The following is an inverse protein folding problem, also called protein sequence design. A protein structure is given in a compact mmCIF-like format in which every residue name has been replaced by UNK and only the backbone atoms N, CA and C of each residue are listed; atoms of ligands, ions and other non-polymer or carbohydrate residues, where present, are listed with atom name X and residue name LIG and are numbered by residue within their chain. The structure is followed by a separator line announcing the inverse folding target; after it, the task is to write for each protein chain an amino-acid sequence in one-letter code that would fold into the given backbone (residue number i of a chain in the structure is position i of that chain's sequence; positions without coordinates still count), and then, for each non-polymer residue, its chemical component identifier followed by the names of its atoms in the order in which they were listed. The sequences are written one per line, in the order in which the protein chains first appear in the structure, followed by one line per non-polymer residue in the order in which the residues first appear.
data_IF_099210469547
#
_entry.id   IF_099210469547
#
_cell.length_a   1.000
_cell.length_b   1.000
_cell.length_c   1.000
_cell.angle_alpha   90.00
_cell.angle_beta   90.00
_cell.angle_gamma   90.00
#
_symmetry.space_group_name_H-M   'P 1'
#
loop_
_entity.id
_entity.type
_entity.pdbx_description
1 polymer ?
#
# COMPACT_ATOMS: atom_id res chain seq x y z
N UNK A 1 12.77 -3.78 -33.06
CA UNK A 1 11.89 -2.62 -31.67
C UNK A 1 13.29 -2.69 -30.58
N UNK A 2 13.94 -1.30 -30.94
CA UNK A 2 14.30 -0.46 -29.84
C UNK A 2 13.70 -0.79 -28.08
N UNK A 3 13.89 -1.47 -27.30
CA UNK A 3 13.09 -1.34 -25.87
C UNK A 3 13.58 -0.08 -25.21
N UNK A 4 12.40 0.09 -24.08
CA UNK A 4 13.29 1.37 -23.07
C UNK A 4 14.35 1.19 -22.76
N UNK A 5 14.93 2.73 -22.60
CA UNK A 5 16.39 3.06 -22.15
C UNK A 5 16.03 3.64 -21.12
N UNK A 6 16.52 2.02 -20.17
CA UNK A 6 16.68 3.17 -18.38
C UNK A 6 17.61 3.72 -18.35
N UNK A 7 17.88 4.70 -18.01
CA UNK A 7 18.80 5.62 -17.15
C UNK A 7 18.64 5.84 -15.73
N UNK A 8 20.19 5.70 -14.94
CA UNK A 8 20.49 6.29 -13.40
C UNK A 8 19.62 7.12 -13.54
N UNK A 9 18.49 7.43 -12.36
CA UNK A 9 17.90 9.14 -11.72
C UNK A 9 17.17 9.35 -13.19
N UNK A 10 16.68 8.59 -13.69
CA UNK A 10 15.48 8.80 -14.97
C UNK A 10 14.18 7.79 -14.54
N UNK A 11 13.27 8.24 -14.11
CA UNK A 11 11.83 7.83 -13.31
C UNK A 11 10.86 7.74 -15.29
N UNK A 12 10.75 6.85 -15.43
CA UNK A 12 9.90 6.06 -17.07
C UNK A 12 7.95 6.19 -16.46
N UNK A 13 7.96 7.85 -16.31
CA UNK A 13 6.72 8.33 -16.10
C UNK A 13 5.95 7.34 -17.21
N UNK A 14 6.09 7.79 -18.18
CA UNK A 14 4.60 6.84 -19.67
C UNK A 14 4.65 5.51 -19.68
N UNK A 15 5.75 5.21 -19.08
CA UNK A 15 6.18 3.78 -18.69
C UNK A 15 5.03 2.77 -17.41
N UNK A 16 5.12 3.64 -16.80
CA UNK A 16 4.73 3.06 -15.39
C UNK A 16 3.37 3.39 -15.11
N UNK A 17 2.75 5.10 -16.31
CA UNK A 17 1.73 5.77 -15.81
C UNK A 17 0.24 4.90 -15.82
N UNK A 18 0.48 4.12 -16.76
CA UNK A 18 -0.75 2.79 -16.82
C UNK A 18 -1.53 2.01 -15.09
N UNK A 19 -0.06 1.23 -14.89
CA UNK A 19 -0.16 0.77 -13.45
C UNK A 19 -0.33 1.61 -12.60
N UNK A 20 -0.18 3.04 -12.60
CA UNK A 20 -0.44 3.90 -11.25
C UNK A 20 -1.81 4.29 -11.58
N UNK A 21 -2.76 4.24 -12.46
CA UNK A 21 -3.44 4.61 -12.89
C UNK A 21 -4.65 3.68 -12.61
N UNK A 22 -4.11 2.18 -13.06
CA UNK A 22 -4.72 0.98 -12.44
C UNK A 22 -5.13 1.03 -11.02
N UNK A 23 -4.21 1.21 -10.34
CA UNK A 23 -3.88 1.17 -8.90
C UNK A 23 -4.85 2.38 -8.51
N UNK A 24 -5.07 3.55 -9.01
CA UNK A 24 -6.03 4.31 -8.77
C UNK A 24 -7.42 4.35 -8.95
N UNK A 25 -7.64 3.47 -9.91
CA UNK A 25 -9.03 3.48 -10.04
C UNK A 25 -9.68 1.88 -9.32
N UNK A 26 -8.33 1.05 -8.69
CA UNK A 26 -8.99 0.05 -7.93
C UNK A 26 -8.92 0.40 -6.50
N UNK A 27 -8.20 1.40 -6.24
CA UNK A 27 -8.43 2.18 -4.74
C UNK A 27 -9.92 2.20 -4.50
N UNK A 28 -10.71 1.77 -3.06
CA UNK A 28 -11.56 2.04 -2.97
C UNK A 28 -12.02 3.45 -2.20
N UNK A 29 -13.03 3.89 -1.67
CA UNK A 29 -13.48 4.96 -0.80
C UNK A 29 -12.93 4.96 0.24
N UNK A 30 -12.36 3.74 1.63
CA UNK A 30 -12.17 3.78 2.40
C UNK A 30 -10.37 3.75 2.39
N UNK A 31 -9.60 3.57 1.39
CA UNK A 31 -8.19 3.38 1.22
C UNK A 31 -7.61 1.95 0.96
N UNK A 32 -8.57 0.99 0.95
CA UNK A 32 -8.45 -0.47 0.40
C UNK A 32 -7.63 -0.73 -1.12
N UNK A 33 -7.06 -1.43 -0.91
CA UNK A 33 -6.80 -1.84 -2.59
C UNK A 33 -6.91 -3.17 -2.87
N UNK A 34 -7.91 -3.48 -3.72
CA UNK A 34 -8.01 -4.90 -3.65
C UNK A 34 -6.79 -5.24 -5.05
N UNK A 35 -6.89 -6.40 -5.33
CA UNK A 35 -6.28 -6.69 -6.03
C UNK A 35 -6.47 -6.83 -7.68
N UNK A 36 -7.52 -6.17 -8.03
CA UNK A 36 -8.55 -6.41 -8.88
C UNK A 36 -9.74 -5.75 -8.20
N UNK A 37 -10.93 -4.97 -9.42
CA UNK A 37 -11.64 -4.64 -8.75
C UNK A 37 -12.60 -5.67 -8.67
N UNK A 38 -13.26 -5.49 -7.38
CA UNK A 38 -14.08 -6.91 -6.74
C UNK A 38 -13.73 -7.64 -6.28
N UNK A 39 -12.31 -7.79 -5.92
CA UNK A 39 -11.63 -8.78 -5.71
C UNK A 39 -11.25 -8.87 -4.06
N UNK A 40 -10.24 -9.46 -3.70
CA UNK A 40 -9.83 -9.65 -2.11
C UNK A 40 -8.62 -8.29 -2.36
N UNK A 41 -8.37 -7.78 -0.96
CA UNK A 41 -6.82 -7.41 -0.86
C UNK A 41 -6.30 -8.03 0.67
N UNK A 42 -5.03 -8.12 0.35
CA UNK A 42 -4.23 -8.69 1.62
C UNK A 42 -3.29 -7.37 2.17
N UNK A 43 -3.04 -7.33 3.17
CA UNK A 43 -2.19 -6.33 3.12
C UNK A 43 -0.66 -6.67 2.73
N UNK A 44 -0.11 -7.55 2.11
CA UNK A 44 1.30 -7.27 1.57
C UNK A 44 1.08 -6.54 0.01
N UNK A 45 0.38 -6.94 -1.18
CA UNK A 45 -0.21 -6.75 -1.97
C UNK A 45 -0.61 -5.28 -1.77
N UNK A 46 -1.49 -4.57 -1.03
CA UNK A 46 -1.61 -3.55 -0.83
C UNK A 46 -0.89 -2.70 -0.24
N UNK A 47 0.38 -2.99 0.59
CA UNK A 47 2.07 -2.08 1.06
C UNK A 47 2.38 -1.64 -0.43
N UNK A 48 2.64 -3.05 -0.97
CA UNK A 48 3.25 -2.71 -2.70
C UNK A 48 2.45 -1.88 -3.26
N UNK A 49 1.31 -1.84 -3.57
CA UNK A 49 0.42 -0.22 -4.33
C UNK A 49 0.78 0.50 -3.77
N UNK A 50 0.71 0.76 -2.25
CA UNK A 50 1.09 1.89 -1.99
C UNK A 50 2.24 2.79 -1.65
N UNK A 51 2.89 2.03 -1.96
CA UNK A 51 4.38 1.78 -2.41
C UNK A 51 4.74 2.60 -3.34
N UNK A 52 3.99 1.59 -4.56
CA UNK A 52 3.54 2.31 -5.65
C UNK A 52 3.07 3.40 -6.32
N UNK A 53 2.02 3.92 -5.63
CA UNK A 53 1.29 5.33 -5.57
C UNK A 53 2.56 6.17 -4.82
N UNK A 54 3.45 5.98 -4.04
CA UNK A 54 3.93 7.16 -3.42
C UNK A 54 5.12 7.58 -4.30
N UNK A 55 5.87 6.65 -5.37
CA UNK A 55 6.59 6.87 -6.24
C UNK A 55 6.33 7.32 -7.23
N UNK A 56 4.80 7.19 -7.63
CA UNK A 56 4.30 8.26 -8.85
C UNK A 56 4.12 9.42 -8.32
N UNK A 57 4.28 9.75 -7.24
CA UNK A 57 3.92 11.18 -6.39
C UNK A 57 2.19 11.10 -6.27
N UNK A 58 1.89 10.32 -6.06
CA UNK A 58 0.36 9.97 -5.39
C UNK A 58 0.25 9.66 -4.20
N UNK A 59 0.78 10.71 -3.06
CA UNK A 59 0.97 10.70 -1.98
C UNK A 59 -0.52 10.31 -1.32
N UNK A 60 -1.44 11.23 -1.56
CA UNK A 60 -2.78 11.21 -0.86
C UNK A 60 -3.64 10.11 -1.28
N UNK A 61 -3.31 9.33 -2.43
CA UNK A 61 -3.93 8.01 -2.45
C UNK A 61 -3.08 7.22 -1.46
N UNK A 62 -1.63 7.03 -1.39
CA UNK A 62 -0.66 6.12 -0.27
C UNK A 62 -1.12 6.55 0.56
N UNK A 63 -1.32 7.44 1.32
CA UNK A 63 -1.60 8.08 2.88
C UNK A 63 -2.89 7.44 2.84
N UNK A 64 -3.80 7.28 2.30
CA UNK A 64 -5.07 6.63 2.63
C UNK A 64 -5.10 5.23 2.34
N UNK A 65 -4.34 4.69 1.71
CA UNK A 65 -3.90 3.02 1.64
C UNK A 65 -3.39 2.94 3.31
N UNK A 66 -2.36 3.69 3.53
CA UNK A 66 -1.78 2.93 4.85
C UNK A 66 -2.66 3.71 6.01
N UNK A 67 -3.63 4.61 5.98
CA UNK A 67 -4.78 4.68 7.02
C UNK A 67 -5.88 3.28 6.92
N UNK A 68 -6.24 2.69 6.02
CA UNK A 68 -7.24 2.42 5.73
C UNK A 68 -6.30 0.30 6.95
N UNK A 69 -4.59 0.44 6.39
CA UNK A 69 -4.13 -0.65 6.81
C UNK A 69 -4.53 -0.65 8.41
N UNK A 70 -3.68 0.80 8.78
CA UNK A 70 -3.83 1.14 10.85
C UNK A 70 -5.37 0.67 11.00
N UNK A 71 -6.40 0.84 10.06
CA UNK A 71 -8.15 0.89 10.29
C UNK A 71 -8.23 -0.89 10.61
N UNK A 72 -7.74 -1.51 10.02
CA UNK A 72 -7.86 -2.90 10.09
C UNK A 72 -6.75 -3.98 10.86
N UNK A 73 -6.17 -3.15 11.41
CA UNK A 73 -5.25 -3.90 11.92
C UNK A 73 -5.70 -4.17 13.59
N UNK A 74 -5.65 -5.72 13.63
CA UNK A 74 -5.85 -6.32 14.90
C UNK A 74 -5.42 -6.57 16.20
N UNK A 75 -6.01 -6.44 17.70
CA UNK A 75 -5.30 -5.72 18.58
C UNK A 75 -3.95 -6.14 19.10
N UNK A 76 -3.36 -7.68 18.92
CA UNK A 76 -2.47 -7.81 18.25
C UNK A 76 -1.56 -7.59 17.21
N UNK A 77 -1.26 -6.63 16.35
CA UNK A 77 -0.52 -5.88 15.61
C UNK A 77 -1.02 -6.86 14.14
N UNK A 78 -1.53 -8.13 14.31
CA UNK A 78 -1.64 -8.75 12.97
C UNK A 78 -2.65 -8.51 12.11
N UNK A 79 -3.01 -8.95 10.92
CA UNK A 79 -4.01 -8.31 9.54
C UNK A 79 -4.55 -10.05 9.47
N UNK A 80 -5.66 -10.38 9.24
CA UNK A 80 -6.38 -11.37 8.27
C UNK A 80 -6.30 -11.06 6.91
N UNK A 81 -5.74 -12.58 6.29
CA UNK A 81 -4.94 -12.83 4.74
C UNK A 81 -5.81 -12.33 3.67
N UNK A 82 -7.01 -12.21 3.80
CA UNK A 82 -8.24 -11.86 2.64
C UNK A 82 -9.39 -10.58 3.45
N UNK A 83 -9.54 -9.13 3.22
CA UNK A 83 -10.62 -8.80 3.18
C UNK A 83 -11.45 -8.62 1.64
N UNK A 84 -12.65 -8.57 1.63
CA UNK A 84 -13.44 -7.89 0.14
C UNK A 84 -14.70 -7.80 1.05
N UNK A 85 -15.30 -6.33 -0.28
CA UNK A 85 -16.82 -5.93 -0.16
C UNK A 85 -16.67 -4.97 1.80
N UNK A 86 -15.16 -4.59 2.32
CA UNK A 86 -14.79 -4.48 3.82
C UNK A 86 -15.58 -5.08 4.86
N UNK A 87 -15.74 -6.20 4.49
CA UNK A 87 -15.72 -7.96 5.56
C UNK A 87 -14.31 -8.70 5.37
N UNK A 88 -14.01 -9.35 6.30
CA UNK A 88 -13.21 -10.40 6.38
C UNK A 88 -13.44 -11.25 5.71
N UNK A 89 -13.30 -11.90 4.90
CA UNK A 89 -13.43 -13.46 4.38
C UNK A 89 -12.66 -14.53 4.98
N UNK A 90 -11.81 -14.92 5.31
CA UNK A 90 -11.16 -15.73 6.02
C UNK A 90 -10.53 -15.13 7.19
N UNK A 91 -10.95 -15.60 8.51
CA UNK A 91 -10.19 -15.28 9.58
C UNK A 91 -9.80 -16.51 10.23
N UNK A 92 -9.58 -17.73 9.37
CA UNK A 92 -8.86 -18.74 9.96
C UNK A 92 -7.05 -18.83 10.02
N UNK A 93 -6.60 -17.60 9.10
CA UNK A 93 -5.28 -17.50 8.91
C UNK A 93 -4.73 -16.41 8.63
N UNK A 94 -3.44 -16.11 9.68
CA UNK A 94 -3.06 -14.90 9.83
C UNK A 94 -1.00 -15.56 9.10
N UNK A 95 -0.68 -13.92 8.95
CA UNK A 95 0.97 -14.30 8.05
C UNK A 95 1.49 -13.15 9.07
N UNK A 96 2.93 -14.00 9.27
CA UNK A 96 3.94 -12.87 9.64
C UNK A 96 4.63 -12.21 9.35
N UNK A 97 4.79 -12.45 7.98
CA UNK A 97 5.53 -11.46 6.94
C UNK A 97 4.71 -10.37 6.67
N UNK A 98 3.29 -10.40 7.23
CA UNK A 98 2.18 -8.75 6.83
C UNK A 98 2.50 -7.93 7.93
N UNK A 99 3.10 -8.36 9.09
CA UNK A 99 3.45 -7.57 10.27
C UNK A 99 4.44 -6.82 10.18
N UNK A 100 5.39 -7.13 9.62
CA UNK A 100 6.91 -6.72 9.29
C UNK A 100 6.71 -5.72 8.23
N UNK A 101 6.08 -6.31 6.86
CA UNK A 101 6.80 -5.17 5.55
C UNK A 101 5.64 -3.95 5.63
N UNK A 102 4.68 -3.96 6.59
CA UNK A 102 3.81 -2.25 6.70
C UNK A 102 4.61 -1.12 7.08
N UNK A 103 5.80 -1.72 8.03
CA UNK A 103 6.71 -1.25 8.04
C UNK A 103 7.84 -0.52 7.75
N UNK A 104 7.90 -1.75 6.90
CA UNK A 104 8.97 -1.24 5.19
C UNK A 104 8.04 -0.02 4.38
N UNK A 105 6.94 -0.31 3.86
CA UNK A 105 6.00 0.89 3.08
C UNK A 105 5.73 2.21 3.95
N UNK A 106 5.95 2.52 5.41
CA UNK A 106 5.86 3.72 5.71
C UNK A 106 6.86 4.11 5.79
N UNK A 107 8.17 3.27 5.81
CA UNK A 107 9.44 4.00 6.08
C UNK A 107 9.78 4.29 4.90
N UNK A 108 9.33 3.71 3.72
CA UNK A 108 9.55 4.08 2.15
C UNK A 108 8.98 5.45 1.93
N UNK A 109 7.62 5.47 1.76
CA UNK A 109 6.84 6.25 1.66
C UNK A 109 6.97 7.97 2.06
N UNK A 110 8.06 8.15 3.95
CA UNK A 110 8.61 8.70 4.68
C UNK A 110 9.79 9.54 3.47
N UNK A 111 10.53 8.44 3.07
CA UNK A 111 11.97 8.86 2.10
C UNK A 111 11.40 9.30 1.49
N UNK A 112 10.28 9.39 0.47
CA UNK A 112 9.92 10.09 -0.42
C UNK A 112 9.21 11.55 -0.24
N UNK A 113 8.49 11.38 0.21
CA UNK A 113 7.77 12.54 1.32
C UNK A 113 8.56 13.64 1.97
N UNK A 114 9.38 12.95 2.47
CA UNK A 114 9.83 13.81 4.10
C UNK A 114 8.91 14.25 4.96
N UNK A 115 7.35 13.68 4.98
CA UNK A 115 6.79 13.80 5.80
C UNK A 115 6.32 13.53 6.76
N UNK A 116 6.89 13.79 8.22
CA UNK A 116 7.21 13.46 9.41
C UNK A 116 6.19 13.54 10.15
N UNK A 117 5.00 14.06 10.00
CA UNK A 117 3.45 13.85 10.40
C UNK A 117 2.78 12.61 10.37
N UNK A 118 3.11 11.94 9.29
CA UNK A 118 2.67 11.04 8.38
C UNK A 118 3.38 9.91 9.52
N UNK A 119 4.83 10.09 9.24
CA UNK A 119 5.72 8.85 10.13
C UNK A 119 5.08 8.61 11.46
N UNK A 120 4.85 9.90 12.29
CA UNK A 120 4.43 9.82 13.44
C UNK A 120 2.85 8.81 13.52
N UNK A 121 1.66 9.39 12.67
CA UNK A 121 0.98 8.92 12.95
C UNK A 121 0.92 7.64 12.69
N UNK A 122 1.79 6.98 11.70
CA UNK A 122 1.87 5.47 11.51
C UNK A 122 2.54 4.45 12.43
N UNK A 123 3.32 5.18 13.51
CA UNK A 123 4.19 4.60 14.51
C UNK A 123 3.51 3.68 15.41
N UNK A 124 2.30 4.29 15.59
CA UNK A 124 1.39 3.47 16.67
C UNK A 124 1.14 1.56 15.90
N UNK A 125 1.04 1.66 14.36
CA UNK A 125 0.48 0.66 13.53
C UNK A 125 1.85 -0.13 13.82
N UNK A 126 2.90 0.51 13.36
CA UNK A 126 4.70 -0.24 13.32
C UNK A 126 4.88 -0.94 14.40
N UNK A 127 4.78 -0.16 16.12
CA UNK A 127 5.35 0.12 17.50
C UNK A 127 4.56 -1.12 18.22
N UNK A 128 3.73 -1.66 17.25
CA UNK A 128 2.63 -2.79 18.66
C UNK A 128 2.77 -3.99 19.11
#
# INVERSE_FOLDING_TARGET
MSGPFLSKGFFPHDLLQPAVNYILKTQLEDGCIPWFPSSYADPWDHTEAAMGLSIAGEYAAAEKAYQWLKSEQLKDGSWWIHYQDRTVKNDERRETNFVAYVATGVWHHYLITENYSFLCEMADMVEH
#
